data_IF_593826864625
#
_entry.id   IF_593826864625
#
_cell.length_a   1.000
_cell.length_b   1.000
_cell.length_c   1.000
_cell.angle_alpha   90.00
_cell.angle_beta   90.00
_cell.angle_gamma   90.00
#
_symmetry.space_group_name_H-M   'P 1'
#
loop_
_entity.id
_entity.type
_entity.pdbx_description
1 polymer ?
#
# COMPACT_ATOMS: atom_id res chain seq x y z
N UNK A 1 4.30 7.20 23.12
CA UNK A 1 5.89 6.53 22.15
C UNK A 1 5.18 5.11 21.10
N UNK A 2 4.45 6.00 20.55
CA UNK A 2 3.83 4.50 19.34
C UNK A 2 5.20 4.16 18.44
N UNK A 3 5.53 2.86 18.45
CA UNK A 3 6.46 2.56 17.78
C UNK A 3 5.91 2.43 15.92
N UNK A 4 6.30 2.93 15.44
CA UNK A 4 6.55 3.28 13.62
C UNK A 4 6.52 1.55 13.33
N UNK A 5 5.85 0.92 13.39
CA UNK A 5 5.51 -0.12 12.34
C UNK A 5 6.58 -0.15 11.28
N UNK A 6 7.83 -1.45 11.05
CA UNK A 6 8.52 -2.00 10.08
C UNK A 6 7.72 -1.49 8.97
N UNK A 7 7.76 -1.02 7.71
CA UNK A 7 7.61 -0.40 6.55
C UNK A 7 7.74 -1.47 5.71
N UNK A 8 8.41 -2.36 5.41
CA UNK A 8 8.54 -3.94 5.06
C UNK A 8 7.49 -4.87 5.02
N UNK A 9 7.17 -4.87 6.32
CA UNK A 9 6.42 -6.16 6.86
C UNK A 9 4.88 -5.79 6.79
N UNK A 10 4.49 -6.55 6.95
CA UNK A 10 2.54 -6.91 6.95
C UNK A 10 2.03 -6.65 8.31
N UNK A 11 1.56 -5.92 8.72
CA UNK A 11 0.86 -5.75 9.79
C UNK A 11 -1.03 -5.24 10.05
N UNK A 12 -1.61 -6.51 10.99
CA UNK A 12 -3.20 -6.14 10.84
C UNK A 12 -3.27 -6.02 12.38
N UNK A 13 -4.71 -4.85 12.02
CA UNK A 13 -5.01 -3.99 13.30
C UNK A 13 -6.30 -5.31 13.68
N UNK A 14 -6.87 -5.87 14.84
CA UNK A 14 -8.05 -6.17 14.90
C UNK A 14 -8.91 -4.94 15.81
N UNK A 15 -10.87 -4.46 14.72
CA UNK A 15 -11.15 -3.97 15.40
C UNK A 15 -12.56 -4.41 16.14
N UNK A 16 -12.30 -5.49 16.36
CA UNK A 16 -13.42 -5.68 16.63
C UNK A 16 -14.61 -6.79 15.90
N UNK A 17 -15.54 -7.50 15.99
CA UNK A 17 -16.57 -8.28 14.98
C UNK A 17 -15.80 -8.79 13.79
N UNK A 18 -14.57 -9.45 14.09
CA UNK A 18 -13.71 -10.18 12.74
C UNK A 18 -13.55 -9.23 12.04
N UNK A 19 -13.57 -8.00 12.34
CA UNK A 19 -12.86 -6.96 10.66
C UNK A 19 -11.10 -6.59 11.85
N UNK A 20 -10.18 -6.65 10.90
CA UNK A 20 -9.02 -6.44 10.67
C UNK A 20 -8.83 -5.19 9.76
N UNK A 21 -7.93 -4.71 9.80
CA UNK A 21 -7.21 -3.14 9.11
C UNK A 21 -5.92 -3.61 8.76
N UNK A 22 -5.93 -4.27 7.69
CA UNK A 22 -4.42 -5.03 6.99
C UNK A 22 -3.86 -3.76 6.71
N UNK A 23 -2.62 -3.38 6.97
CA UNK A 23 -1.51 -2.64 7.20
C UNK A 23 -0.36 -3.37 5.63
N UNK A 24 -0.62 -3.24 4.54
CA UNK A 24 0.32 -3.59 3.23
C UNK A 24 1.75 -2.66 3.04
N UNK A 25 3.05 -2.85 3.51
CA UNK A 25 4.34 -2.66 3.16
C UNK A 25 3.95 -1.71 1.79
N UNK A 26 4.23 -0.08 1.45
CA UNK A 26 4.15 0.33 0.16
C UNK A 26 5.26 -0.06 -0.51
N UNK A 27 5.08 -0.13 -1.80
CA UNK A 27 6.26 -0.05 -2.83
C UNK A 27 7.56 0.78 -3.10
N UNK A 28 8.59 0.39 -2.79
CA UNK A 28 9.36 1.17 -3.53
C UNK A 28 9.00 2.56 -4.60
N UNK A 29 9.58 3.42 -4.07
CA UNK A 29 9.82 4.21 -5.11
C UNK A 29 9.57 4.40 -6.70
N UNK A 30 10.80 3.28 -7.16
CA UNK A 30 11.28 3.12 -8.40
C UNK A 30 10.15 2.09 -9.01
N UNK A 31 9.68 1.10 -8.08
CA UNK A 31 8.52 -0.09 -8.86
C UNK A 31 6.97 1.05 -9.37
N UNK A 32 6.87 2.12 -8.06
CA UNK A 32 5.30 2.62 -8.06
C UNK A 32 5.93 3.65 -9.55
N UNK A 33 6.78 4.14 -10.05
CA UNK A 33 6.83 4.83 -10.97
C UNK A 33 6.97 4.40 -12.37
N UNK A 34 7.38 2.96 -12.18
CA UNK A 34 7.71 1.64 -13.04
C UNK A 34 5.84 1.41 -13.52
N UNK A 35 5.33 1.20 -12.49
CA UNK A 35 3.84 0.57 -12.75
C UNK A 35 2.70 1.93 -13.20
N UNK A 36 2.94 2.96 -12.89
CA UNK A 36 2.37 4.59 -13.39
C UNK A 36 2.70 4.46 -14.28
N UNK A 37 3.89 4.53 -15.12
CA UNK A 37 4.43 4.57 -16.62
C UNK A 37 3.74 3.51 -17.44
N UNK A 38 3.20 2.39 -16.82
CA UNK A 38 3.06 0.97 -17.79
C UNK A 38 1.74 0.72 -17.63
N UNK A 39 0.96 1.13 -16.62
CA UNK A 39 -0.41 1.72 -16.27
C UNK A 39 -0.80 2.85 -16.76
N UNK A 40 -1.15 3.76 -17.55
CA UNK A 40 -1.64 4.76 -17.86
C UNK A 40 -3.07 4.91 -17.27
N UNK A 41 -3.76 5.86 -16.75
CA UNK A 41 -4.77 5.97 -16.01
C UNK A 41 -6.34 5.94 -17.25
N UNK A 42 -7.01 5.05 -17.54
CA UNK A 42 -8.12 4.61 -18.49
C UNK A 42 -8.49 5.88 -18.88
N UNK A 43 -8.31 7.19 -19.96
CA UNK A 43 -8.55 8.57 -20.11
C UNK A 43 -7.35 9.18 -20.91
N UNK A 44 -6.64 9.01 -20.34
CA UNK A 44 -5.18 9.70 -20.62
C UNK A 44 -4.89 9.50 -22.07
N UNK A 45 -5.89 8.43 -22.72
CA UNK A 45 -5.42 8.44 -24.45
C UNK A 45 -6.79 8.60 -25.12
N UNK A 46 -7.99 9.60 -24.85
CA UNK A 46 -8.49 10.30 -25.34
C UNK A 46 -7.88 11.37 -26.06
#
# INVERSE_FOLDING_TARGET
MAEKAAETVYAAQYLGCGTFIISKPKRKKHKLRQLRLKSPNSGMRK
#
